data_IF_680419206967
#
_entry.id   IF_680419206967
#
_cell.length_a   1.000
_cell.length_b   1.000
_cell.length_c   1.000
_cell.angle_alpha   90.00
_cell.angle_beta   90.00
_cell.angle_gamma   90.00
#
_symmetry.space_group_name_H-M   'P 1'
#
loop_
_entity.id
_entity.type
_entity.pdbx_description
1 polymer ?
#
# COMPACT_ATOMS: atom_id res chain seq x y z
N UNK A 1 -20.26 -8.79 13.88
CA UNK A 1 -19.81 -7.76 13.46
C UNK A 1 -18.85 -8.39 12.04
N UNK A 2 -18.61 -7.46 10.61
CA UNK A 2 -17.74 -8.22 9.75
C UNK A 2 -16.70 -7.14 9.95
N UNK A 3 -14.97 -7.99 10.06
CA UNK A 3 -14.08 -7.76 8.84
C UNK A 3 -14.36 -8.43 7.62
N UNK A 4 -13.93 -8.11 6.74
CA UNK A 4 -13.84 -8.61 5.35
C UNK A 4 -12.36 -9.20 5.80
N UNK A 5 -12.58 -10.31 4.85
CA UNK A 5 -11.35 -11.08 4.67
C UNK A 5 -11.15 -11.97 3.43
N UNK A 6 -10.10 -11.72 2.26
CA UNK A 6 -9.72 -12.23 1.00
C UNK A 6 -8.32 -13.28 1.66
N UNK A 7 -8.56 -14.08 0.46
CA UNK A 7 -7.24 -14.91 1.40
C UNK A 7 -5.70 -13.82 1.15
N UNK A 8 -5.38 -14.24 2.05
CA UNK A 8 -4.07 -13.23 2.64
C UNK A 8 -2.69 -13.47 2.08
N UNK A 9 -2.73 -13.35 0.75
CA UNK A 9 -1.03 -12.93 0.16
C UNK A 9 -0.41 -11.58 0.67
N UNK A 10 0.79 -11.70 1.04
CA UNK A 10 2.01 -10.62 1.66
C UNK A 10 2.29 -10.02 0.16
N UNK A 11 1.26 -9.42 0.14
CA UNK A 11 2.54 -8.59 -1.44
C UNK A 11 3.25 -7.40 -0.79
N UNK A 12 4.53 -7.66 -1.14
CA UNK A 12 5.21 -6.24 -0.88
C UNK A 12 5.61 -5.09 -2.51
N UNK A 13 5.00 -4.38 -2.52
CA UNK A 13 4.34 -3.33 -3.64
C UNK A 13 5.44 -2.05 -3.34
N UNK A 14 6.38 -1.79 -3.44
CA UNK A 14 7.74 -0.49 -3.58
C UNK A 14 6.89 0.43 -5.00
N UNK A 15 6.77 2.10 -4.13
CA UNK A 15 6.00 2.39 -4.71
C UNK A 15 7.11 4.01 -4.75
N UNK A 16 7.58 4.76 -5.43
CA UNK A 16 8.07 5.93 -5.70
C UNK A 16 7.57 7.05 -5.94
N UNK A 17 7.34 8.10 -5.45
CA UNK A 17 6.98 9.60 -5.80
C UNK A 17 8.12 9.98 -6.84
N UNK A 18 7.73 10.38 -8.08
CA UNK A 18 8.73 11.32 -9.02
C UNK A 18 7.99 12.65 -9.54
N UNK A 19 8.58 13.72 -8.96
CA UNK A 19 8.21 14.76 -10.06
C UNK A 19 9.38 14.92 -11.25
N UNK A 20 9.01 14.90 -12.36
CA UNK A 20 9.81 14.98 -13.41
C UNK A 20 9.41 15.95 -14.28
N UNK A 21 10.71 16.81 -15.39
CA UNK A 21 10.59 17.49 -16.07
C UNK A 21 11.40 17.16 -17.35
N UNK A 22 11.47 17.41 -18.02
CA UNK A 22 11.76 17.04 -19.48
C UNK A 22 11.76 18.13 -20.50
N UNK A 23 13.17 18.43 -21.08
CA UNK A 23 13.28 19.53 -21.80
C UNK A 23 14.04 19.00 -23.02
N UNK A 24 13.54 19.30 -24.28
CA UNK A 24 14.41 19.45 -25.43
C UNK A 24 15.57 19.79 -25.23
N UNK A 25 16.77 19.13 -25.68
CA UNK A 25 17.83 19.55 -25.94
C UNK A 25 18.08 20.23 -27.63
N UNK A 26 17.92 21.01 -27.84
CA UNK A 26 18.00 21.59 -29.51
C UNK A 26 19.57 21.84 -29.94
N UNK A 27 19.61 22.33 -30.94
CA UNK A 27 21.09 22.79 -31.63
C UNK A 27 21.74 23.51 -30.69
N UNK A 28 23.19 23.92 -30.19
CA UNK A 28 23.72 24.56 -29.62
C UNK A 28 23.10 24.67 -27.82
N UNK A 29 22.97 23.43 -27.99
CA UNK A 29 22.82 23.39 -25.82
C UNK A 29 21.13 23.87 -25.67
N UNK A 30 20.95 24.68 -26.42
CA UNK A 30 18.92 25.46 -26.18
C UNK A 30 18.56 24.53 -25.65
N UNK A 31 17.61 24.49 -24.45
CA UNK A 31 16.60 23.96 -23.94
C UNK A 31 15.34 24.65 -24.50
N UNK A 32 14.46 23.72 -24.73
CA UNK A 32 12.92 23.56 -24.91
C UNK A 32 12.02 23.37 -24.23
N UNK A 33 10.48 23.59 -23.51
CA UNK A 33 9.69 23.16 -22.99
C UNK A 33 9.12 21.93 -24.34
N UNK A 34 8.54 20.74 -23.65
CA UNK A 34 8.18 19.77 -24.26
C UNK A 34 6.51 19.49 -23.94
N UNK A 35 5.52 18.86 -24.60
CA UNK A 35 4.39 18.72 -24.58
C UNK A 35 4.43 17.04 -23.29
N UNK A 36 3.72 17.42 -22.33
CA UNK A 36 3.67 16.56 -21.34
C UNK A 36 5.14 16.37 -20.33
N UNK A 37 5.52 17.66 -20.79
CA UNK A 37 7.16 18.15 -20.22
C UNK A 37 7.39 17.51 -18.59
N UNK A 38 6.51 18.63 -17.71
CA UNK A 38 6.31 17.80 -16.37
C UNK A 38 5.07 17.30 -16.04
N UNK A 39 5.51 16.01 -15.09
CA UNK A 39 4.82 15.19 -14.11
C UNK A 39 5.13 14.62 -13.15
N UNK A 40 3.94 14.83 -11.89
CA UNK A 40 4.15 13.97 -10.64
C UNK A 40 3.38 12.84 -10.50
N UNK A 41 4.13 11.78 -10.35
CA UNK A 41 3.05 10.53 -10.54
C UNK A 41 4.12 9.16 -9.51
N UNK A 42 3.10 8.37 -9.17
CA UNK A 42 3.77 7.25 -8.34
C UNK A 42 4.17 6.57 -9.60
N UNK A 43 5.63 5.63 -8.80
CA UNK A 43 5.96 4.76 -9.96
C UNK A 43 5.94 3.83 -9.19
N UNK A 44 5.71 2.37 -9.64
CA UNK A 44 5.97 1.44 -9.29
C UNK A 44 7.24 0.32 -9.56
N UNK A 45 8.03 -0.26 -8.63
CA UNK A 45 9.17 -0.77 -8.57
C UNK A 45 9.12 -2.36 -8.93
N UNK A 46 7.51 -2.86 -9.22
CA UNK A 46 7.80 -3.98 -9.49
C UNK A 46 8.65 -4.97 -8.43
N UNK A 47 8.50 -6.75 -7.83
CA UNK A 47 8.62 -6.95 -7.13
C UNK A 47 10.07 -7.09 -6.89
N UNK A 48 11.21 -7.32 -8.29
CA UNK A 48 12.70 -7.76 -7.90
C UNK A 48 13.24 -5.98 -7.71
N UNK A 49 12.67 -4.40 -8.12
CA UNK A 49 13.50 -3.76 -7.58
C UNK A 49 13.10 -3.43 -5.93
N UNK A 50 11.84 -3.87 -5.46
CA UNK A 50 11.34 -3.69 -4.43
C UNK A 50 12.15 -4.66 -3.60
N UNK A 51 12.11 -5.84 -3.53
CA UNK A 51 12.87 -6.61 -2.69
C UNK A 51 14.57 -5.96 -3.09
N UNK A 52 15.68 -5.47 -3.97
CA UNK A 52 16.75 -5.13 -3.87
C UNK A 52 16.75 -3.54 -2.88
N UNK A 53 15.35 -2.48 -3.13
CA UNK A 53 15.61 -1.77 -2.25
C UNK A 53 15.43 -2.42 -0.75
N UNK A 54 14.79 -3.33 -0.25
CA UNK A 54 14.77 -3.91 0.92
C UNK A 54 15.93 -4.17 1.20
N UNK A 55 16.83 -4.90 0.58
CA UNK A 55 18.48 -5.95 0.46
C UNK A 55 19.23 -4.96 1.04
N UNK A 56 19.26 -4.20 -0.11
CA UNK A 56 20.68 -3.26 -0.36
C UNK A 56 20.11 -1.49 -0.33
N UNK A 57 19.39 -1.07 -0.13
CA UNK A 57 18.79 0.29 -0.27
C UNK A 57 19.14 1.05 -1.21
N UNK A 58 18.75 0.51 -2.58
CA UNK A 58 18.81 0.93 -3.62
C UNK A 58 18.35 0.44 -4.67
N UNK A 59 17.68 1.31 -5.69
CA UNK A 59 16.57 0.88 -6.59
C UNK A 59 17.18 2.16 -8.29
N UNK A 60 16.60 1.26 -9.64
CA UNK A 60 16.67 1.55 -10.35
C UNK A 60 15.57 2.30 -11.19
N UNK A 61 15.87 3.70 -11.32
CA UNK A 61 14.83 5.04 -12.07
C UNK A 61 14.95 5.14 -13.42
N UNK A 62 14.47 4.49 -14.81
CA UNK A 62 14.80 4.45 -16.02
C UNK A 62 16.52 4.38 -15.89
N UNK A 63 17.37 5.23 -16.47
CA UNK A 63 18.73 5.27 -16.64
C UNK A 63 19.48 5.33 -15.42
N UNK A 64 18.90 6.16 -14.14
CA UNK A 64 19.75 6.35 -13.06
C UNK A 64 19.19 4.92 -12.25
N UNK A 65 20.57 5.01 -11.08
CA UNK A 65 20.65 4.23 -10.09
C UNK A 65 20.95 5.42 -8.58
N UNK A 66 19.64 4.76 -7.79
CA UNK A 66 19.51 5.62 -6.25
C UNK A 66 20.00 4.75 -5.53
N UNK A 67 20.86 4.89 -5.10
CA UNK A 67 21.89 4.20 -3.71
C UNK A 67 21.15 4.91 -2.05
N UNK A 68 21.47 3.96 -1.54
CA UNK A 68 22.00 4.65 0.55
C UNK A 68 20.54 4.77 0.35
N UNK A 69 19.37 4.40 0.23
CA UNK A 69 17.67 4.87 0.61
C UNK A 69 18.40 4.37 1.96
N UNK A 70 17.89 5.24 3.02
CA UNK A 70 17.56 5.11 4.50
C UNK A 70 15.95 4.40 4.67
N UNK A 71 16.31 3.30 5.80
CA UNK A 71 14.74 2.98 6.24
C UNK A 71 14.07 3.94 6.79
N UNK A 72 12.95 3.98 7.42
CA UNK A 72 12.27 5.37 8.52
C UNK A 72 12.25 6.51 7.95
N UNK A 73 13.17 6.76 6.58
CA UNK A 73 13.38 8.14 6.55
C UNK A 73 13.25 8.41 4.74
N UNK A 74 12.35 9.88 4.79
CA UNK A 74 11.93 10.14 3.42
C UNK A 74 13.28 10.55 2.68
N UNK A 75 13.90 9.86 1.39
CA UNK A 75 15.05 10.25 0.49
C UNK A 75 14.47 11.61 -0.07
N UNK A 76 14.70 13.10 -0.28
CA UNK A 76 14.96 13.54 -1.68
C UNK A 76 15.94 13.81 -2.12
N UNK A 77 15.85 13.15 -3.72
CA UNK A 77 17.18 13.04 -4.41
C UNK A 77 17.01 14.22 -5.90
N UNK A 78 17.63 14.75 -6.26
CA UNK A 78 17.52 15.12 -7.95
C UNK A 78 18.18 14.25 -8.89
N UNK A 79 17.97 14.03 -9.68
CA UNK A 79 18.45 12.84 -10.54
C UNK A 79 18.16 12.85 -12.08
N UNK A 80 19.40 13.11 -12.84
CA UNK A 80 18.96 12.72 -14.14
C UNK A 80 18.68 11.02 -14.90
N UNK A 81 17.02 11.49 -15.39
CA UNK A 81 16.67 9.83 -15.99
C UNK A 81 16.97 9.53 -17.50
N UNK A 82 17.67 10.83 -17.75
CA UNK A 82 17.77 10.43 -19.47
C UNK A 82 18.18 12.04 -19.78
N UNK A 83 19.53 11.29 -20.91
CA UNK A 83 20.47 12.69 -21.32
C UNK A 83 20.93 13.20 -20.49
N UNK A 84 22.18 14.64 -20.48
CA UNK A 84 23.58 14.51 -19.81
C UNK A 84 23.28 16.11 -20.19
N UNK A 85 23.34 16.85 -18.43
CA UNK A 85 23.55 18.38 -18.67
C UNK A 85 24.73 19.03 -17.87
N UNK A 86 25.73 19.26 -19.04
CA UNK A 86 27.01 19.97 -17.79
C UNK A 86 26.72 20.57 -17.39
N UNK A 87 27.63 21.64 -16.16
CA UNK A 87 27.80 22.63 -15.71
C UNK A 87 28.64 23.92 -16.70
N UNK A 88 29.15 23.44 -18.35
CA UNK A 88 29.76 24.24 -18.66
C UNK A 88 28.58 24.80 -20.47
N UNK A 89 27.03 24.51 -19.96
CA UNK A 89 26.18 24.71 -20.40
C UNK A 89 25.79 23.82 -21.72
N UNK A 90 26.08 22.77 -21.26
CA UNK A 90 26.20 21.58 -22.46
C UNK A 90 25.08 20.29 -21.96
N UNK A 91 24.52 20.38 -23.40
CA UNK A 91 23.08 19.39 -23.23
C UNK A 91 22.76 18.44 -24.08
N UNK A 92 22.79 17.51 -23.86
CA UNK A 92 22.96 16.19 -24.53
C UNK A 92 21.51 15.28 -24.40
N UNK A 93 20.73 15.64 -25.56
CA UNK A 93 19.56 14.94 -25.14
C UNK A 93 19.43 13.21 -25.36
N UNK A 94 18.93 12.42 -24.62
CA UNK A 94 18.43 10.87 -25.07
C UNK A 94 16.99 11.02 -25.64
N UNK A 95 16.80 9.62 -25.83
CA UNK A 95 15.64 8.92 -26.30
C UNK A 95 14.83 8.52 -24.73
N UNK A 96 13.82 8.64 -24.19
CA UNK A 96 13.02 8.57 -22.99
C UNK A 96 12.03 8.32 -23.25
N UNK A 97 11.56 7.69 -22.20
CA UNK A 97 9.82 6.89 -22.46
C UNK A 97 9.29 6.34 -21.27
N UNK A 98 8.42 7.21 -21.04
CA UNK A 98 7.47 6.72 -19.75
C UNK A 98 5.81 6.21 -19.58
N UNK A 99 4.97 6.10 -19.28
CA UNK A 99 3.24 5.96 -19.56
C UNK A 99 2.87 6.89 -20.08
N UNK A 100 3.15 7.98 -20.40
CA UNK A 100 3.03 9.18 -20.39
C UNK A 100 3.36 9.95 -21.93
N UNK A 101 3.95 9.02 -22.57
CA UNK A 101 4.79 9.34 -23.98
C UNK A 101 6.52 8.72 -24.01
N UNK A 102 6.49 9.29 -25.15
CA UNK A 102 7.87 9.01 -25.96
C UNK A 102 8.24 10.07 -26.29
N UNK A 103 9.89 10.65 -26.30
CA UNK A 103 10.09 11.42 -26.43
C UNK A 103 11.95 11.33 -27.04
N UNK A 104 12.36 12.03 -27.69
CA UNK A 104 13.51 12.20 -28.64
C UNK A 104 14.56 13.34 -28.23
N UNK A 105 15.59 13.14 -27.51
CA UNK A 105 16.73 14.00 -27.71
C UNK A 105 16.40 15.17 -26.73
N UNK A 106 15.68 14.45 -25.57
CA UNK A 106 15.65 15.29 -24.08
C UNK A 106 16.53 14.70 -23.08
N UNK A 107 16.71 15.49 -22.28
CA UNK A 107 17.19 16.08 -20.71
C UNK A 107 16.05 15.91 -20.10
N UNK A 108 15.85 14.78 -19.42
CA UNK A 108 14.97 14.16 -17.82
C UNK A 108 15.48 14.61 -16.79
N UNK A 109 15.48 15.60 -16.30
CA UNK A 109 15.43 15.74 -14.67
C UNK A 109 14.63 15.78 -13.75
N UNK A 110 14.64 14.76 -12.70
CA UNK A 110 13.72 14.27 -11.37
C UNK A 110 13.74 14.68 -10.54
N UNK A 111 13.16 15.26 -9.32
CA UNK A 111 12.86 14.66 -7.92
C UNK A 111 12.30 13.58 -7.45
N UNK A 112 12.90 12.92 -6.73
CA UNK A 112 12.61 11.68 -6.44
C UNK A 112 12.13 11.72 -5.16
N UNK A 113 11.48 11.55 -4.48
CA UNK A 113 11.01 10.64 -3.29
C UNK A 113 10.45 9.32 -3.06
N UNK A 114 11.57 9.09 -1.92
CA UNK A 114 11.37 7.59 -1.24
C UNK A 114 11.24 7.65 -0.12
N UNK A 115 10.19 6.88 0.25
CA UNK A 115 10.01 6.71 1.50
C UNK A 115 10.18 5.16 1.64
N UNK A 116 10.98 4.67 2.58
CA UNK A 116 11.08 3.11 2.68
C UNK A 116 10.99 2.65 4.29
N UNK A 117 9.62 1.90 4.59
CA UNK A 117 9.01 1.75 5.78
C UNK A 117 9.37 0.27 5.68
N UNK A 118 10.14 -0.18 6.97
CA UNK A 118 9.59 -1.86 7.28
C UNK A 118 8.32 -2.46 6.87
N UNK A 119 8.12 -3.33 6.04
CA UNK A 119 7.29 -4.51 5.47
C UNK A 119 6.26 -4.09 4.87
N UNK A 120 6.06 -2.85 4.61
CA UNK A 120 4.41 -2.72 4.53
C UNK A 120 4.31 -1.36 3.40
N UNK A 121 3.09 -1.21 2.11
CA UNK A 121 3.51 -0.73 0.91
C UNK A 121 1.87 0.12 0.96
N UNK A 122 2.22 1.08 0.28
CA UNK A 122 0.43 1.73 -0.37
C UNK A 122 0.33 1.28 -1.52
N UNK A 123 -1.16 1.13 -1.68
CA UNK A 123 -2.22 0.88 -3.09
C UNK A 123 -2.15 1.53 -4.17
N UNK A 124 -2.97 1.37 -5.46
CA UNK A 124 -2.46 2.75 -6.68
C UNK A 124 -3.67 3.41 -6.47
N UNK A 125 -4.36 3.61 -5.35
CA UNK A 125 -5.46 5.05 -4.83
C UNK A 125 -4.53 5.70 -4.01
N UNK A 126 -3.18 5.84 -3.59
CA UNK A 126 -2.97 6.51 -2.64
C UNK A 126 -3.31 6.12 -0.95
N UNK A 127 -4.23 5.05 -0.72
CA UNK A 127 -4.79 4.81 0.08
C UNK A 127 -3.86 3.54 1.16
N UNK A 128 -3.71 3.11 2.00
CA UNK A 128 -3.27 1.91 2.50
C UNK A 128 -3.84 0.96 2.51
N UNK A 129 -3.43 0.02 1.65
CA UNK A 129 -3.74 -1.20 1.19
C UNK A 129 -4.26 -2.54 2.21
N UNK A 130 -3.84 -1.94 3.67
CA UNK A 130 -4.15 -2.62 4.68
C UNK A 130 -4.00 -1.71 5.96
N UNK A 131 -5.01 -1.47 6.90
CA UNK A 131 -4.60 -0.70 8.31
C UNK A 131 -4.23 -1.80 8.55
N UNK A 132 -2.97 -1.61 9.40
CA UNK A 132 -2.33 -2.60 10.49
C UNK A 132 -3.96 -3.00 11.57
N UNK A 133 -3.67 -4.31 11.89
CA UNK A 133 -4.49 -4.53 13.03
C UNK A 133 -4.54 -2.97 14.02
N UNK A 134 -6.17 -2.94 14.27
CA UNK A 134 -5.87 -1.75 15.45
C UNK A 134 -5.58 -2.21 16.72
N UNK A 135 -4.83 -1.13 17.41
CA UNK A 135 -3.87 -2.01 18.34
C UNK A 135 -5.19 -1.31 19.04
N UNK A 136 -5.29 -2.93 20.18
CA UNK A 136 -6.85 -2.79 20.58
C UNK A 136 -6.79 -1.94 21.56
N UNK A 137 -7.75 -0.52 21.36
CA UNK A 137 -7.77 0.97 22.22
C UNK A 137 -8.74 0.56 22.31
N UNK A 138 -8.93 1.10 24.04
CA UNK A 138 -9.95 1.18 24.87
C UNK A 138 -11.12 2.00 24.07
N UNK A 139 -12.42 1.46 23.56
CA UNK A 139 -13.89 2.14 23.80
C UNK A 139 -13.64 3.01 22.63
N UNK A 140 -13.16 2.46 21.77
CA UNK A 140 -13.83 3.43 20.31
C UNK A 140 -14.29 2.31 19.37
N UNK A 141 -15.72 2.13 19.92
CA UNK A 141 -16.80 1.34 18.92
C UNK A 141 -17.27 1.87 17.74
N UNK A 142 -16.74 3.20 17.34
CA UNK A 142 -17.32 3.74 16.31
C UNK A 142 -16.53 2.91 15.28
N UNK A 143 -15.19 2.50 15.52
CA UNK A 143 -14.45 1.79 14.01
C UNK A 143 -15.08 0.57 13.53
N UNK A 144 -16.26 -0.17 14.78
CA UNK A 144 -16.87 -1.40 14.22
C UNK A 144 -18.10 -1.08 13.15
N UNK A 145 -17.87 -1.59 12.08
CA UNK A 145 -19.56 -2.05 11.48
C UNK A 145 -19.95 -3.45 11.93
N UNK A 146 -21.32 -2.73 12.07
CA UNK A 146 -22.56 -3.68 12.47
C UNK A 146 -22.69 -4.73 11.00
N UNK A 147 -22.84 -5.61 10.92
CA UNK A 147 -23.47 -6.41 10.04
C UNK A 147 -24.84 -6.69 9.96
N UNK A 148 -25.10 -7.32 11.28
CA UNK A 148 -26.56 -8.04 11.80
C UNK A 148 -26.44 -7.45 13.44
N UNK A 149 -27.90 -7.16 13.08
CA UNK A 149 -28.28 -6.68 14.71
C UNK A 149 -29.66 -7.26 14.70
N UNK A 150 -29.76 -8.41 16.01
CA UNK A 150 -31.13 -9.11 15.95
C UNK A 150 -30.71 -10.08 16.48
N UNK A 151 -32.06 -10.91 16.65
CA UNK A 151 -32.06 -12.64 17.05
C UNK A 151 -30.86 -13.24 16.24
N UNK A 152 -29.67 -14.01 16.91
CA UNK A 152 -29.33 -15.11 16.16
C UNK A 152 -29.48 -16.47 17.52
N UNK A 153 -29.20 -17.70 16.56
CA UNK A 153 -29.06 -18.97 17.26
C UNK A 153 -27.71 -19.45 17.63
N UNK A 154 -27.91 -19.43 18.82
CA UNK A 154 -26.25 -20.12 19.26
C UNK A 154 -26.96 -21.78 19.93
N UNK A 155 -25.76 -22.49 19.38
CA UNK A 155 -25.74 -24.08 19.54
C UNK A 155 -24.53 -24.07 20.18
N UNK A 156 -24.48 -24.63 21.53
CA UNK A 156 -23.37 -24.82 22.44
C UNK A 156 -24.18 -26.54 23.36
N UNK A 157 -22.84 -27.05 22.75
CA UNK A 157 -23.27 -28.36 23.45
C UNK A 157 -23.21 -28.06 25.04
N UNK A 158 -24.47 -29.06 25.50
CA UNK A 158 -24.99 -29.30 26.94
C UNK A 158 -23.99 -30.10 27.89
N UNK A 159 -23.07 -30.85 26.74
CA UNK A 159 -22.88 -32.26 27.91
C UNK A 159 -20.96 -32.46 27.58
N UNK A 160 -20.33 -31.79 26.36
CA UNK A 160 -18.77 -31.66 26.44
C UNK A 160 -18.55 -30.56 26.07
N UNK A 161 -17.45 -30.11 26.57
CA UNK A 161 -16.81 -28.45 26.52
C UNK A 161 -16.12 -28.68 25.33
N UNK A 162 -15.86 -29.86 24.56
CA UNK A 162 -15.23 -30.07 23.34
C UNK A 162 -15.30 -29.81 21.75
N UNK A 163 -16.91 -29.66 21.91
CA UNK A 163 -17.19 -29.46 20.84
C UNK A 163 -17.63 -27.69 20.65
N UNK A 164 -17.07 -26.91 19.73
CA UNK A 164 -17.20 -25.27 19.56
C UNK A 164 -18.88 -24.79 19.90
N UNK A 165 -18.68 -23.50 20.03
CA UNK A 165 -20.09 -22.82 20.24
C UNK A 165 -19.99 -21.66 18.75
N UNK A 166 -21.26 -22.14 18.10
CA UNK A 166 -21.61 -21.94 16.82
C UNK A 166 -22.61 -20.50 16.65
N UNK A 167 -22.31 -19.42 15.86
CA UNK A 167 -23.53 -18.53 16.39
C UNK A 167 -24.41 -18.79 15.02
N UNK A 168 -25.13 -18.98 14.85
CA UNK A 168 -26.04 -18.74 13.26
C UNK A 168 -27.23 -17.40 13.18
N UNK A 169 -27.20 -17.14 12.32
CA UNK A 169 -28.27 -16.19 12.14
C UNK A 169 -28.52 -16.50 10.35
N UNK A 170 -30.52 -16.59 10.35
CA UNK A 170 -30.73 -17.02 8.78
C UNK A 170 -31.43 -15.73 8.40
N UNK A 171 -31.25 -15.24 7.52
CA UNK A 171 -32.05 -14.31 6.91
C UNK A 171 -32.41 -14.58 5.50
N UNK A 172 -34.05 -14.43 5.52
CA UNK A 172 -34.78 -14.92 4.01
C UNK A 172 -33.93 -16.20 3.16
N UNK A 173 -33.33 -16.29 2.34
CA UNK A 173 -32.56 -17.24 1.87
C UNK A 173 -30.88 -17.36 2.67
N UNK A 174 -30.39 -16.46 3.13
CA UNK A 174 -29.06 -16.75 3.76
C UNK A 174 -28.85 -17.37 4.67
N UNK A 175 -27.99 -18.15 5.35
CA UNK A 175 -27.79 -18.26 6.64
C UNK A 175 -26.09 -18.15 7.04
N UNK A 176 -25.82 -17.79 7.63
CA UNK A 176 -24.38 -17.33 8.17
C UNK A 176 -24.23 -17.88 9.69
N UNK A 177 -22.51 -18.71 9.73
CA UNK A 177 -22.65 -19.34 11.07
C UNK A 177 -21.05 -19.17 11.08
N UNK A 178 -20.81 -18.64 12.72
CA UNK A 178 -19.70 -18.60 13.34
C UNK A 178 -19.21 -19.28 14.02
N UNK A 179 -18.29 -20.07 14.24
CA UNK A 179 -17.60 -21.00 15.31
C UNK A 179 -16.75 -19.85 16.30
N UNK A 180 -17.23 -19.70 17.52
CA UNK A 180 -16.89 -19.24 18.69
C UNK A 180 -15.00 -19.79 18.52
N UNK A 181 -13.82 -19.16 18.72
CA UNK A 181 -12.41 -19.75 19.45
C UNK A 181 -11.63 -19.16 20.73
N UNK A 182 -12.22 -17.78 21.07
CA UNK A 182 -12.33 -17.63 22.35
C UNK A 182 -13.30 -16.43 22.69
N UNK A 183 -13.05 -15.94 24.32
CA UNK A 183 -13.69 -14.75 24.59
C UNK A 183 -12.67 -13.46 24.95
N UNK A 184 -12.99 -12.58 24.86
CA UNK A 184 -11.88 -11.36 24.99
C UNK A 184 -12.64 -10.46 24.98
N UNK A 185 -12.59 -9.57 26.59
CA UNK A 185 -12.79 -8.67 27.20
C UNK A 185 -12.64 -7.03 26.62
N UNK A 186 -13.34 -6.42 26.10
CA UNK A 186 -13.10 -4.94 25.51
C UNK A 186 -13.92 -4.17 26.02
N UNK A 187 -13.36 -2.87 26.89
CA UNK A 187 -14.25 -1.95 27.10
C UNK A 187 -15.08 -2.22 28.37
N UNK A 188 -15.04 -3.59 29.19
CA UNK A 188 -16.31 -3.78 29.85
C UNK A 188 -16.76 -4.71 29.31
N UNK A 189 -17.19 -4.81 27.70
CA UNK A 189 -17.94 -5.62 27.21
C UNK A 189 -17.27 -6.92 26.57
N UNK A 190 -17.71 -8.21 26.78
CA UNK A 190 -17.20 -9.11 26.54
C UNK A 190 -17.42 -9.80 25.26
N UNK A 191 -16.66 -9.69 24.08
CA UNK A 191 -17.01 -10.33 22.72
C UNK A 191 -16.46 -11.73 22.76
N UNK A 192 -17.12 -12.31 21.72
CA UNK A 192 -17.02 -13.62 21.81
C UNK A 192 -16.09 -13.30 20.26
N UNK A 193 -14.48 -13.97 20.37
CA UNK A 193 -13.85 -13.98 18.75
C UNK A 193 -14.14 -15.23 18.36
N UNK A 194 -14.45 -15.45 16.80
CA UNK A 194 -14.65 -16.24 16.39
C UNK A 194 -13.41 -17.14 15.31
N UNK A 195 -13.59 -18.00 14.31
CA UNK A 195 -12.61 -18.39 13.60
C UNK A 195 -12.14 -17.79 12.43
N UNK A 196 -13.03 -16.36 12.50
CA UNK A 196 -12.66 -15.24 11.55
C UNK A 196 -12.12 -14.31 12.64
N UNK A 197 -10.48 -13.95 12.01
CA UNK A 197 -9.74 -13.27 13.02
C UNK A 197 -10.49 -11.92 13.35
N UNK A 198 -11.59 -11.41 12.82
CA UNK A 198 -11.86 -9.80 12.40
C UNK A 198 -13.62 -9.93 12.63
N UNK A 199 -13.84 -10.96 12.77
CA UNK A 199 -15.39 -11.04 13.38
C UNK A 199 -15.76 -11.30 14.69
N UNK A 200 -16.47 -10.24 14.95
CA UNK A 200 -16.95 -10.58 16.76
C UNK A 200 -18.32 -10.49 16.77
N UNK A 201 -18.88 -11.35 18.13
CA UNK A 201 -20.01 -11.29 18.54
C UNK A 201 -20.29 -10.71 19.78
N UNK A 202 -21.07 -9.82 20.02
CA UNK A 202 -21.05 -8.89 21.19
C UNK A 202 -22.87 -9.74 21.27
N UNK A 203 -22.74 -10.41 22.34
CA UNK A 203 -24.04 -11.12 23.14
C UNK A 203 -24.01 -9.78 24.02
N UNK A 204 -25.83 -9.41 24.24
CA UNK A 204 -26.08 -8.46 24.93
C UNK A 204 -27.54 -8.84 25.62
#
# INVERSE_FOLDING_TARGET
MQLTDYDRTTVTQCKVEIDRMILYCGMSSHVSAVHNGRREYLQELGESGCRKLHETGSIKIASAEVDRIQQNTTNLRSITLAGFASVDDRCIGAQYTDGYGTWENVLVQSGTRCSLTPGYCMDSNGAESYWPPLPIDHCHFDQYNILYEGLATKLSSKKNQSTPTIYTVTTQDTTFALTKTSDIDVCGYRLAQTEHPKLFVLET
#
